data_IF_576403064449
#
_entry.id   IF_576403064449
#
_cell.length_a   1.000
_cell.length_b   1.000
_cell.length_c   1.000
_cell.angle_alpha   90.00
_cell.angle_beta   90.00
_cell.angle_gamma   90.00
#
_symmetry.space_group_name_H-M   'P 1'
#
loop_
_entity.id
_entity.type
_entity.pdbx_description
1 polymer ?
#
# COMPACT_ATOMS: atom_id res chain seq x y z
N UNK A 1 8.62 -12.94 4.98
CA UNK A 1 8.22 -12.21 4.75
C UNK A 1 7.20 -13.04 3.94
N UNK A 2 6.21 -12.84 3.16
CA UNK A 2 5.12 -13.29 2.65
C UNK A 2 5.22 -13.06 1.32
N UNK A 3 4.62 -13.95 0.62
CA UNK A 3 4.49 -13.21 -0.97
C UNK A 3 3.07 -13.64 -1.51
N UNK A 4 2.38 -12.45 -2.36
CA UNK A 4 1.33 -12.34 -2.54
C UNK A 4 1.11 -12.51 -4.16
N UNK A 5 0.06 -13.69 -4.53
CA UNK A 5 -0.05 -13.28 -6.34
C UNK A 5 -1.56 -12.40 -6.02
N UNK A 6 -0.93 -11.23 -6.81
CA UNK A 6 -1.91 -9.96 -7.07
C UNK A 6 -2.46 -10.36 -8.05
N UNK A 7 -2.55 -11.39 -8.92
CA UNK A 7 -3.62 -11.73 -10.09
C UNK A 7 -4.36 -12.56 -9.59
N UNK A 8 -4.91 -12.63 -8.03
CA UNK A 8 -5.95 -13.44 -7.77
C UNK A 8 -6.96 -12.82 -7.38
N UNK A 9 -7.90 -13.64 -7.28
CA UNK A 9 -9.67 -13.24 -7.55
C UNK A 9 -9.97 -12.65 -8.76
N UNK A 10 -10.29 -11.08 -8.57
CA UNK A 10 -10.45 -9.84 -9.57
C UNK A 10 -9.10 -9.33 -9.92
N UNK A 11 -7.91 -9.69 -9.75
CA UNK A 11 -6.33 -9.58 -10.10
C UNK A 11 -6.66 -7.74 -10.02
N UNK A 12 -7.59 -6.91 -9.07
CA UNK A 12 -7.70 -5.50 -9.15
C UNK A 12 -6.23 -5.01 -7.82
N UNK A 13 -6.77 -3.49 -7.94
CA UNK A 13 -6.21 -2.66 -6.56
C UNK A 13 -6.39 -3.38 -4.83
N UNK A 14 -7.42 -4.34 -5.02
CA UNK A 14 -7.67 -4.23 -3.49
C UNK A 14 -6.87 -4.89 -2.95
N UNK A 15 -5.95 -6.03 -3.12
CA UNK A 15 -5.43 -7.39 -2.51
C UNK A 15 -4.12 -6.44 -2.45
N UNK A 16 -3.15 -5.64 -3.75
CA UNK A 16 -2.57 -4.75 -3.02
C UNK A 16 -2.51 -3.92 -1.81
N UNK A 17 -3.48 -3.52 -1.61
CA UNK A 17 -3.97 -2.14 -0.32
C UNK A 17 -4.31 -3.18 0.85
N UNK A 18 -4.83 -4.15 0.82
CA UNK A 18 -4.99 -5.04 1.82
C UNK A 18 -3.80 -5.83 2.48
N UNK A 19 -2.54 -6.18 1.21
CA UNK A 19 -1.40 -6.28 1.83
C UNK A 19 -0.66 -5.26 2.13
N UNK A 20 -0.61 -4.79 1.71
CA UNK A 20 0.18 -3.15 2.22
C UNK A 20 -0.35 -2.92 3.92
N UNK A 21 -1.67 -2.36 4.02
CA UNK A 21 -2.53 -2.11 5.26
C UNK A 21 -2.00 -3.29 6.28
N UNK A 22 -1.82 -4.45 6.11
CA UNK A 22 -1.53 -5.68 6.93
C UNK A 22 -0.13 -5.54 7.06
N UNK A 23 0.75 -5.82 6.22
CA UNK A 23 2.06 -5.65 6.42
C UNK A 23 2.59 -4.54 7.90
N UNK A 24 1.98 -2.85 7.27
CA UNK A 24 1.97 -1.80 7.97
C UNK A 24 1.63 -2.59 9.46
N UNK A 25 0.49 -3.17 9.71
CA UNK A 25 -0.14 -3.50 11.05
C UNK A 25 0.53 -4.68 11.80
N UNK A 26 1.55 -5.73 10.95
CA UNK A 26 1.91 -7.02 11.52
C UNK A 26 3.14 -6.73 11.56
N UNK A 27 3.82 -5.86 10.96
CA UNK A 27 5.13 -6.33 10.75
C UNK A 27 5.91 -6.62 10.15
N UNK A 28 5.31 -7.44 9.01
CA UNK A 28 5.90 -8.37 8.73
C UNK A 28 6.13 -8.01 7.30
N UNK A 29 7.14 -8.15 6.49
CA UNK A 29 7.81 -7.42 5.18
C UNK A 29 6.86 -8.35 4.12
N UNK A 30 6.42 -8.24 2.79
CA UNK A 30 5.37 -8.60 2.20
C UNK A 30 6.12 -8.63 0.38
N UNK A 31 6.05 -9.32 -0.18
CA UNK A 31 5.95 -9.01 -1.65
C UNK A 31 4.97 -9.05 -2.43
N UNK A 32 4.27 -8.03 -3.30
CA UNK A 32 3.18 -8.63 -4.30
C UNK A 32 3.12 -8.89 -6.09
N UNK A 33 3.52 -9.84 -5.84
CA UNK A 33 3.62 -10.16 -7.44
C UNK A 33 2.44 -9.95 -8.28
N UNK A 34 2.82 -10.06 -9.57
CA UNK A 34 1.72 -9.81 -10.61
C UNK A 34 0.93 -8.65 -10.44
N UNK A 35 1.37 -7.95 -9.70
CA UNK A 35 0.17 -6.32 -9.39
C UNK A 35 -0.72 -5.93 -10.46
N UNK A 36 -2.08 -6.67 -10.56
CA UNK A 36 -3.01 -6.30 -11.28
C UNK A 36 -3.07 -6.60 -13.25
N UNK A 37 -2.07 -7.97 -12.89
CA UNK A 37 -2.44 -8.63 -13.91
C UNK A 37 -3.59 -9.05 -14.75
N UNK A 38 -4.50 -9.28 -14.53
CA UNK A 38 -6.07 -9.42 -14.75
C UNK A 38 -6.67 -8.18 -15.04
N UNK A 39 -6.35 -6.97 -15.43
CA UNK A 39 -6.94 -5.73 -15.70
C UNK A 39 -6.04 -5.14 -17.23
N UNK A 40 -6.55 -4.62 -18.08
CA UNK A 40 -6.26 -3.75 -19.41
C UNK A 40 -4.83 -3.21 -19.63
N UNK A 41 -4.60 -2.65 -18.56
CA UNK A 41 -3.25 -1.60 -17.96
C UNK A 41 -3.00 -2.71 -16.55
N UNK A 42 -1.78 -3.47 -16.68
CA UNK A 42 -1.42 -4.36 -15.37
C UNK A 42 -0.70 -3.16 -14.50
N UNK A 43 -0.23 -3.47 -13.75
CA UNK A 43 0.83 -3.21 -12.53
C UNK A 43 0.59 -1.93 -11.84
N UNK A 44 1.20 -1.45 -10.83
CA UNK A 44 0.96 -0.09 -10.19
C UNK A 44 0.41 1.08 -11.05
N UNK A 45 -0.62 1.80 -11.00
CA UNK A 45 -1.19 3.42 -10.94
C UNK A 45 -0.61 4.14 -10.18
N UNK A 46 -0.63 5.70 -10.23
CA UNK A 46 -0.82 6.67 -9.15
C UNK A 46 -1.23 6.71 -7.76
N UNK A 47 -2.29 5.84 -8.13
CA UNK A 47 -3.17 5.92 -7.12
C UNK A 47 -2.82 4.94 -5.90
N UNK A 48 -2.17 3.32 -6.69
CA UNK A 48 -1.99 1.87 -6.25
C UNK A 48 -0.63 2.25 -5.58
N UNK A 49 0.40 3.72 -6.13
CA UNK A 49 1.63 3.43 -5.75
C UNK A 49 1.55 4.39 -4.58
N UNK A 50 0.86 5.33 -4.50
CA UNK A 50 0.44 6.22 -3.46
C UNK A 50 -0.32 5.88 -2.55
N UNK A 51 -1.19 4.90 -2.51
CA UNK A 51 -1.39 4.27 -1.31
C UNK A 51 -0.39 3.29 -0.86
N UNK A 52 0.33 2.24 -1.57
CA UNK A 52 1.61 1.87 -0.56
C UNK A 52 2.69 2.48 -0.20
N UNK A 53 3.03 3.85 -0.63
CA UNK A 53 4.22 4.55 -0.30
C UNK A 53 3.45 5.36 1.33
N UNK A 54 2.40 5.51 1.38
CA UNK A 54 1.74 5.82 2.56
C UNK A 54 1.79 4.83 3.45
N UNK A 55 1.39 3.74 3.20
CA UNK A 55 1.55 2.22 4.13
C UNK A 55 2.88 2.43 4.32
N UNK A 56 3.66 2.85 4.02
CA UNK A 56 5.47 2.85 4.11
C UNK A 56 5.49 3.57 5.33
N UNK A 57 5.19 5.14 4.84
CA UNK A 57 5.45 5.97 5.11
C UNK A 57 4.72 6.17 6.54
N UNK A 58 3.50 5.59 6.98
CA UNK A 58 3.05 5.64 8.28
C UNK A 58 4.31 5.00 9.32
N UNK A 59 5.09 3.50 9.01
CA UNK A 59 5.15 2.72 9.79
C UNK A 59 6.93 2.92 9.55
N UNK A 60 7.68 3.62 9.03
CA UNK A 60 9.06 4.27 8.42
C UNK A 60 9.47 3.28 7.50
N UNK A 61 8.79 2.39 6.93
CA UNK A 61 9.28 1.34 6.08
C UNK A 61 9.79 1.47 4.77
N UNK A 62 10.23 0.84 3.91
CA UNK A 62 10.84 1.05 2.87
C UNK A 62 9.70 0.13 1.76
N UNK A 63 9.84 0.77 0.29
CA UNK A 63 9.07 0.29 -0.84
C UNK A 63 10.16 0.34 -1.84
N UNK A 64 10.37 -1.32 -2.25
CA UNK A 64 10.83 -1.53 -3.66
C UNK A 64 9.97 -2.22 -4.50
N UNK A 65 10.22 -1.61 -5.55
CA UNK A 65 9.58 -1.53 -7.18
C UNK A 65 8.72 -0.60 -6.95
N UNK A 66 8.55 0.33 -6.48
CA UNK A 66 7.33 1.29 -6.41
C UNK A 66 7.44 2.42 -7.75
N UNK A 67 7.16 1.98 -8.61
CA UNK A 67 7.00 3.00 -9.69
C UNK A 67 5.70 2.75 -10.42
N UNK A 68 5.02 4.01 -11.03
CA UNK A 68 4.11 3.21 -12.23
C UNK A 68 4.40 2.34 -13.02
N UNK A 69 3.62 1.55 -12.93
CA UNK A 69 3.17 0.41 -14.23
C UNK A 69 4.24 -0.71 -13.83
N UNK A 70 4.49 -0.75 -12.45
CA UNK A 70 5.16 -1.97 -12.05
C UNK A 70 4.44 -2.78 -11.70
N UNK A 71 4.73 -4.45 -12.03
CA UNK A 71 3.99 -5.48 -11.75
C UNK A 71 4.63 -6.22 -10.61
N UNK A 72 5.72 -5.75 -9.74
CA UNK A 72 6.14 -6.26 -8.49
C UNK A 72 6.16 -5.32 -7.44
N UNK A 73 6.34 -5.63 -6.18
CA UNK A 73 6.44 -4.70 -4.90
C UNK A 73 7.32 -5.15 -3.95
N UNK A 74 7.81 -5.22 -3.19
CA UNK A 74 8.31 -5.03 -1.95
C UNK A 74 7.75 -3.78 -0.79
N UNK A 75 6.88 -4.14 0.24
CA UNK A 75 6.93 -3.82 1.34
C UNK A 75 7.59 -4.07 2.50
N UNK A 76 8.51 -3.60 3.03
CA UNK A 76 9.41 -3.51 4.18
C UNK A 76 9.12 -2.75 5.43
N UNK A 77 8.23 -2.88 6.31
CA UNK A 77 8.17 -2.10 7.77
C UNK A 77 9.10 -1.74 8.46
N UNK A 78 8.98 -0.62 9.35
CA UNK A 78 10.47 0.20 9.97
C UNK A 78 10.21 -0.01 11.01
N UNK A 79 8.97 0.58 11.45
CA UNK A 79 8.76 0.48 12.72
C UNK A 79 6.91 0.19 13.11
N UNK A 80 6.47 0.04 14.44
CA UNK A 80 5.22 0.51 14.22
C UNK A 80 4.62 1.57 13.78
N UNK A 81 3.33 1.62 13.61
CA UNK A 81 2.40 2.59 13.13
C UNK A 81 2.99 3.46 13.33
N UNK A 82 3.17 4.99 13.27
CA UNK A 82 3.36 6.05 13.81
C UNK A 82 1.73 7.46 13.63
N UNK A 83 1.10 7.85 14.73
CA UNK A 83 0.43 8.82 14.49
C UNK A 83 1.03 9.79 13.81
N UNK A 84 0.35 10.73 13.53
CA UNK A 84 0.56 12.17 12.61
C UNK A 84 -0.12 12.69 11.90
N UNK A 85 0.39 13.80 11.25
CA UNK A 85 -0.04 14.59 10.54
C UNK A 85 0.56 14.04 8.93
N UNK A 86 -0.15 13.73 7.75
CA UNK A 86 0.37 12.89 6.59
C UNK A 86 -0.44 14.04 5.57
N UNK A 87 0.07 13.78 4.60
CA UNK A 87 -0.22 14.14 3.24
C UNK A 87 0.31 13.49 2.46
N UNK A 88 -0.79 12.83 1.58
CA UNK A 88 -0.69 11.84 0.49
C UNK A 88 -1.25 12.58 -1.16
N UNK A 89 -0.52 13.10 -1.88
CA UNK A 89 -0.87 13.59 -2.81
C UNK A 89 -0.80 12.66 -4.09
N UNK A 90 -1.73 12.27 -4.92
CA UNK A 90 -2.13 11.52 -5.95
C UNK A 90 -1.22 11.73 -6.99
N UNK A 91 -1.74 13.36 -7.31
CA UNK A 91 -1.28 13.69 -8.53
C UNK A 91 -1.71 13.58 -10.08
N UNK A 92 -3.20 12.51 -9.72
CA UNK A 92 -4.51 12.46 -11.04
C UNK A 92 -5.40 12.04 -10.21
N UNK A 93 -6.63 12.26 -10.81
CA UNK A 93 -7.75 12.01 -10.44
C UNK A 93 -8.01 10.37 -10.02
N UNK A 94 -7.04 10.18 -9.76
CA UNK A 94 -7.45 8.64 -8.77
C UNK A 94 -8.02 8.88 -7.11
N UNK A 95 -8.77 7.85 -6.99
CA UNK A 95 -9.88 8.12 -5.87
C UNK A 95 -8.80 8.13 -4.77
N UNK A 96 -8.88 9.34 -3.60
CA UNK A 96 -8.74 9.44 -2.29
C UNK A 96 -8.98 8.36 -1.09
N UNK A 97 -10.22 8.23 -1.69
CA UNK A 97 -10.45 6.90 -0.70
C UNK A 97 -10.09 5.73 -0.53
N UNK A 98 -9.26 5.33 -1.80
CA UNK A 98 -8.66 3.69 -1.78
C UNK A 98 -7.33 4.20 -1.04
N UNK A 99 -6.65 5.52 -1.13
CA UNK A 99 -5.86 5.54 -0.43
C UNK A 99 -6.08 5.41 1.35
N UNK A 100 -6.95 6.10 1.83
CA UNK A 100 -7.46 6.12 2.54
C UNK A 100 -7.63 5.17 3.46
N UNK A 101 -8.67 4.14 2.57
CA UNK A 101 -8.95 2.49 3.02
C UNK A 101 -7.33 2.11 3.36
N UNK A 102 -6.04 2.34 2.81
CA UNK A 102 -4.98 1.63 2.82
C UNK A 102 -4.51 1.70 4.55
N UNK A 103 -4.39 3.30 4.50
CA UNK A 103 -3.90 3.35 6.02
C UNK A 103 -4.84 4.12 7.47
N UNK A 104 -5.87 3.92 7.33
CA UNK A 104 -6.94 3.91 7.68
C UNK A 104 -7.25 2.95 8.89
N UNK A 105 -6.92 1.51 8.69
CA UNK A 105 -7.08 0.76 9.62
C UNK A 105 -5.45 0.65 10.60
N UNK A 106 -4.49 1.06 9.52
CA UNK A 106 -3.05 0.70 10.45
C UNK A 106 -2.99 2.05 11.42
N UNK A 107 -3.34 3.63 10.91
CA UNK A 107 -3.54 4.74 12.21
C UNK A 107 -4.51 4.75 12.98
N UNK A 108 -5.75 3.72 13.32
CA UNK A 108 -6.82 3.91 13.94
C UNK A 108 -6.36 2.31 14.83
N UNK A 109 -5.24 1.96 14.91
CA UNK A 109 -4.78 1.32 15.85
C UNK A 109 -3.63 1.61 16.62
N UNK A 110 -3.46 3.00 16.44
CA UNK A 110 -1.99 4.11 17.48
C UNK A 110 -3.14 4.93 18.21
N UNK A 111 -2.55 4.94 19.34
CA UNK A 111 -2.73 5.53 20.60
C UNK A 111 -3.32 7.18 20.37
N UNK A 112 -2.35 7.75 19.55
CA UNK A 112 -2.33 9.31 18.92
C UNK A 112 -3.57 9.64 17.82
N UNK A 113 -3.85 11.28 17.92
CA UNK A 113 -4.62 11.53 16.61
C UNK A 113 -3.53 11.28 15.49
N UNK A 114 -4.05 11.25 13.93
CA UNK A 114 -3.90 11.56 12.91
C UNK A 114 -4.90 12.07 12.01
N UNK A 115 -4.14 12.90 11.04
CA UNK A 115 -4.49 14.30 10.46
C UNK A 115 -4.44 14.26 9.11
#
# INVERSE_FOLDING_TARGET
>A
MIIVDGSYGEGGGQILRTSASLAAITGEPVRVERVRAGRPAPGLKAQHLTAVQAAMRVCNGVLEGGTVGSTEVTMTPGSPVQPGVYEFPIGTAGSTLLVLQTVMLPLLRTEGESI
#
